data_IF_765557795735
#
_entry.id   IF_765557795735
#
_cell.length_a   1.000
_cell.length_b   1.000
_cell.length_c   1.000
_cell.angle_alpha   90.00
_cell.angle_beta   90.00
_cell.angle_gamma   90.00
#
_symmetry.space_group_name_H-M   'P 1'
#
loop_
_entity.id
_entity.type
_entity.pdbx_description
1 polymer ?
#
# COMPACT_ATOMS: atom_id res chain seq x y z
N UNK A 1 -33.70 4.01 -4.01
CA UNK A 1 -33.28 4.75 -2.77
C UNK A 1 -33.44 6.47 -2.94
N UNK A 2 -34.55 7.17 -2.91
CA UNK A 2 -35.09 8.35 -2.88
C UNK A 2 -34.28 9.56 -1.98
N UNK A 3 -32.97 10.39 -2.33
CA UNK A 3 -31.98 11.35 -1.72
C UNK A 3 -32.23 12.82 -2.32
N UNK A 4 -31.75 13.80 -1.80
CA UNK A 4 -31.34 14.91 -2.31
C UNK A 4 -29.90 15.20 -1.65
N UNK A 5 -29.92 17.02 -2.48
CA UNK A 5 -28.58 17.52 -2.37
C UNK A 5 -28.93 18.50 -1.23
N UNK A 6 -28.25 19.09 -0.25
CA UNK A 6 -27.23 18.42 0.16
C UNK A 6 -27.06 17.30 1.13
N UNK A 7 -27.83 17.50 1.40
CA UNK A 7 -28.47 16.12 2.41
C UNK A 7 -27.89 14.84 2.54
N UNK A 8 -28.35 13.99 1.41
CA UNK A 8 -27.72 13.02 1.31
C UNK A 8 -28.02 11.82 2.25
N UNK A 9 -29.51 11.60 2.96
CA UNK A 9 -29.66 10.68 3.83
C UNK A 9 -29.52 9.70 3.31
N UNK A 10 -28.75 8.49 4.69
CA UNK A 10 -28.61 7.30 4.49
C UNK A 10 -29.50 6.35 5.73
N UNK A 11 -30.77 6.54 5.18
CA UNK A 11 -32.10 5.83 5.65
C UNK A 11 -32.39 4.32 5.10
N UNK A 12 -32.40 3.39 5.98
CA UNK A 12 -32.72 1.86 6.00
C UNK A 12 -31.71 1.14 4.94
N UNK A 13 -29.94 1.09 5.16
CA UNK A 13 -29.94 0.46 4.43
C UNK A 13 -29.71 -1.35 4.74
N UNK A 14 -29.10 -2.02 3.96
CA UNK A 14 -28.87 -3.38 4.23
C UNK A 14 -27.52 -3.70 5.38
N UNK A 15 -28.27 -4.32 6.67
CA UNK A 15 -26.97 -4.32 7.92
C UNK A 15 -26.34 -6.00 7.07
N UNK A 16 -24.96 -5.20 7.68
CA UNK A 16 -24.06 -6.29 7.72
C UNK A 16 -24.79 -6.86 9.35
N UNK A 17 -25.21 -8.48 8.90
CA UNK A 17 -25.29 -8.87 10.29
C UNK A 17 -24.54 -10.52 10.23
N UNK A 18 -24.60 -10.68 11.52
CA UNK A 18 -23.01 -11.49 12.28
C UNK A 18 -23.77 -12.85 11.94
N UNK A 19 -23.69 -13.84 10.63
CA UNK A 19 -23.94 -15.34 11.30
C UNK A 19 -24.00 -15.86 12.28
N UNK A 20 -25.10 -16.28 12.70
CA UNK A 20 -25.14 -16.35 14.54
C UNK A 20 -24.79 -17.99 15.24
N UNK A 21 -25.06 -18.50 13.86
CA UNK A 21 -23.87 -20.43 14.19
C UNK A 21 -22.64 -20.47 13.69
N UNK A 22 -22.04 -19.35 13.01
CA UNK A 22 -21.03 -19.33 12.30
C UNK A 22 -19.36 -19.70 13.27
N UNK A 23 -18.38 -20.71 13.25
CA UNK A 23 -17.02 -20.38 13.38
C UNK A 23 -16.79 -18.94 13.28
N UNK A 24 -16.45 -17.91 14.09
CA UNK A 24 -15.63 -17.06 13.85
C UNK A 24 -14.15 -17.18 13.51
N UNK A 25 -14.18 -16.44 12.15
CA UNK A 25 -12.73 -16.86 12.04
C UNK A 25 -11.79 -15.49 13.15
N UNK A 26 -11.50 -16.19 14.18
CA UNK A 26 -10.41 -15.82 15.13
C UNK A 26 -8.94 -16.39 13.84
N UNK A 27 -8.82 -15.94 13.34
CA UNK A 27 -7.68 -16.44 12.34
C UNK A 27 -6.51 -16.42 13.88
N UNK A 28 -6.06 -17.14 13.96
CA UNK A 28 -5.27 -17.23 15.46
C UNK A 28 -4.09 -16.58 14.80
N UNK A 29 -3.46 -15.76 15.88
CA UNK A 29 -2.35 -14.58 15.45
C UNK A 29 -0.94 -15.61 15.33
N UNK A 30 -0.83 -15.81 14.47
CA UNK A 30 0.69 -15.58 14.15
C UNK A 30 1.39 -14.60 14.46
N UNK A 31 2.46 -14.69 15.47
CA UNK A 31 3.60 -13.67 15.39
C UNK A 31 3.32 -12.38 15.00
N UNK A 32 2.49 -11.43 14.89
CA UNK A 32 2.21 -10.37 13.94
C UNK A 32 3.36 -9.57 14.11
N UNK A 33 3.82 -8.67 13.09
CA UNK A 33 4.53 -7.88 13.25
C UNK A 33 3.64 -6.67 13.45
N UNK A 34 4.25 -6.02 14.03
CA UNK A 34 2.82 -4.76 14.39
C UNK A 34 3.02 -3.67 13.86
N UNK A 35 2.19 -2.68 13.39
CA UNK A 35 2.57 -1.28 12.46
C UNK A 35 2.83 -0.60 13.67
N UNK A 36 4.06 0.11 13.58
CA UNK A 36 4.35 0.99 14.24
C UNK A 36 5.08 2.85 13.50
N UNK A 37 3.85 3.63 13.25
CA UNK A 37 4.52 4.83 12.32
C UNK A 37 4.70 5.47 13.23
N UNK A 38 5.05 6.43 12.72
CA UNK A 38 5.55 8.04 13.81
C UNK A 38 4.39 8.91 13.99
N UNK A 39 3.53 8.58 13.44
CA UNK A 39 2.11 9.16 14.28
C UNK A 39 2.13 9.50 15.81
N UNK A 40 2.37 11.08 15.97
CA UNK A 40 2.37 11.46 17.25
C UNK A 40 1.02 11.85 18.43
N UNK A 41 -0.05 12.52 17.19
CA UNK A 41 -1.42 13.26 17.57
C UNK A 41 -2.29 12.54 16.85
N UNK A 42 -3.46 12.62 17.64
CA UNK A 42 -4.69 12.47 17.30
C UNK A 42 -5.58 13.56 18.30
N UNK A 43 -6.14 14.19 16.95
CA UNK A 43 -7.55 15.32 17.18
C UNK A 43 -8.45 15.41 16.65
N UNK A 44 -9.53 16.02 17.39
CA UNK A 44 -10.88 15.96 16.64
C UNK A 44 -10.97 16.73 15.34
N UNK A 45 -11.58 16.46 14.30
CA UNK A 45 -11.66 17.14 13.47
C UNK A 45 -13.10 18.06 13.12
N UNK A 46 -13.18 19.08 14.26
CA UNK A 46 -14.71 19.76 15.00
C UNK A 46 -15.27 20.27 13.60
N UNK A 47 -14.65 20.58 13.02
CA UNK A 47 -15.11 21.68 11.00
C UNK A 47 -15.97 20.33 10.26
N UNK A 48 -15.44 18.96 10.69
CA UNK A 48 -15.63 18.02 9.66
C UNK A 48 -17.27 18.21 8.62
N UNK A 49 -18.39 18.45 9.71
CA UNK A 49 -19.54 18.04 9.01
C UNK A 49 -19.57 19.51 8.17
N UNK A 50 -18.98 20.26 8.30
CA UNK A 50 -18.96 21.68 7.69
C UNK A 50 -18.02 21.32 6.68
N UNK A 51 -17.47 21.00 6.62
CA UNK A 51 -16.31 20.97 5.84
C UNK A 51 -16.49 20.08 4.69
N UNK A 52 -17.40 19.46 4.60
CA UNK A 52 -18.03 18.23 4.18
C UNK A 52 -19.88 19.31 3.40
N UNK A 53 -20.40 19.53 4.20
CA UNK A 53 -21.32 20.22 3.73
C UNK A 53 -21.46 21.55 2.65
N UNK A 54 -20.07 21.87 2.49
CA UNK A 54 -19.49 23.05 1.52
C UNK A 54 -19.17 22.77 0.20
N UNK A 55 -18.09 21.40 0.42
CA UNK A 55 -18.06 20.56 -0.34
C UNK A 55 -18.73 20.20 -1.35
N UNK A 56 -19.98 19.45 -0.88
CA UNK A 56 -20.98 19.15 -1.75
C UNK A 56 -21.47 20.37 -1.92
N UNK A 57 -21.65 21.54 -1.37
CA UNK A 57 -22.28 22.80 -1.91
C UNK A 57 -22.23 23.52 -3.36
N UNK A 58 -20.52 23.41 -2.39
CA UNK A 58 -19.80 23.77 -3.98
C UNK A 58 -19.88 22.95 -4.97
N UNK A 59 -19.56 21.68 -5.59
CA UNK A 59 -19.79 20.71 -6.14
C UNK A 59 -21.04 20.93 -6.85
N UNK A 60 -22.11 20.79 -6.20
CA UNK A 60 -23.81 21.10 -6.72
C UNK A 60 -23.94 22.27 -7.40
N UNK A 61 -23.03 23.65 -6.64
CA UNK A 61 -23.43 24.58 -7.49
C UNK A 61 -22.51 24.99 -9.07
N UNK A 62 -21.50 24.05 -9.13
CA UNK A 62 -20.25 24.06 -10.11
C UNK A 62 -21.36 23.30 -10.96
N UNK A 63 -21.64 22.06 -10.77
CA UNK A 63 -22.85 21.55 -11.70
C UNK A 63 -24.23 21.76 -12.62
N UNK A 64 -24.57 23.20 -11.37
CA UNK A 64 -25.76 24.07 -11.68
C UNK A 64 -27.48 22.51 -11.46
N UNK A 65 -26.74 21.90 -10.62
CA UNK A 65 -27.56 20.96 -10.08
C UNK A 65 -28.60 21.02 -9.29
N UNK A 66 -30.14 21.15 -10.10
CA UNK A 66 -30.95 21.28 -8.52
C UNK A 66 -31.50 20.22 -7.42
N UNK A 67 -31.85 20.73 -6.07
CA UNK A 67 -31.73 20.29 -4.62
C UNK A 67 -32.89 19.22 -4.76
N UNK A 68 -33.93 19.31 -5.95
CA UNK A 68 -34.62 18.08 -6.31
C UNK A 68 -34.45 17.07 -5.94
N UNK A 69 -35.15 15.77 -5.42
CA UNK A 69 -34.87 14.66 -4.99
C UNK A 69 -34.63 13.90 -6.33
N UNK A 70 -33.76 13.15 -6.35
CA UNK A 70 -33.25 12.09 -7.00
C UNK A 70 -33.45 10.30 -6.71
N UNK A 71 -33.39 9.54 -7.62
CA UNK A 71 -33.15 7.98 -7.08
C UNK A 71 -31.34 7.99 -7.29
N UNK A 72 -31.17 6.93 -6.34
CA UNK A 72 -29.52 6.18 -6.46
C UNK A 72 -29.88 4.63 -6.53
N UNK A 73 -29.66 3.83 -7.20
CA UNK A 73 -29.27 2.49 -6.49
C UNK A 73 -28.94 2.08 -5.59
N UNK A 74 -29.51 1.25 -5.02
CA UNK A 74 -28.91 1.11 -3.02
C UNK A 74 -29.22 -0.48 -2.96
N UNK A 75 -28.34 -1.17 -2.03
CA UNK A 75 -29.07 -2.19 -1.62
C UNK A 75 -29.13 -2.22 -0.16
N UNK A 76 -30.84 -2.66 0.15
CA UNK A 76 -31.60 -2.30 1.16
C UNK A 76 -31.42 -4.04 2.14
N UNK A 77 -31.10 -4.62 1.07
CA UNK A 77 -31.25 -6.19 1.81
C UNK A 77 -29.67 -6.78 2.84
N UNK A 78 -30.33 -6.79 3.82
CA UNK A 78 -29.21 -7.37 4.98
C UNK A 78 -28.48 -8.50 4.59
N UNK A 79 -26.99 -8.25 4.82
CA UNK A 79 -26.07 -9.66 4.07
C UNK A 79 -25.55 -10.06 5.19
N UNK A 80 -25.77 -11.35 5.76
CA UNK A 80 -25.02 -12.38 7.08
C UNK A 80 -23.08 -12.33 6.18
N UNK A 81 -22.80 -11.50 7.11
CA UNK A 81 -20.99 -11.52 7.41
C UNK A 81 -20.47 -12.21 8.38
N UNK A 82 -18.91 -13.00 8.27
CA UNK A 82 -18.43 -14.01 8.83
C UNK A 82 -16.58 -13.38 8.63
N UNK A 83 -16.32 -12.47 7.68
CA UNK A 83 -15.11 -12.02 7.72
C UNK A 83 -15.10 -10.64 6.97
N UNK A 84 -13.97 -10.47 7.00
CA UNK A 84 -13.51 -8.96 6.68
C UNK A 84 -13.86 -9.11 5.38
N UNK A 85 -13.56 -9.66 4.19
CA UNK A 85 -14.40 -9.83 2.61
C UNK A 85 -15.59 -9.89 2.60
N UNK A 86 -16.61 -10.51 3.61
CA UNK A 86 -17.90 -10.21 3.20
C UNK A 86 -18.13 -8.83 3.55
N UNK A 87 -17.51 -7.84 4.48
CA UNK A 87 -18.20 -6.88 4.55
C UNK A 87 -17.83 -6.14 3.44
N UNK A 88 -16.58 -6.01 2.66
CA UNK A 88 -15.60 -5.56 1.58
C UNK A 88 -17.13 -5.29 0.49
N UNK A 89 -17.56 -6.72 0.04
CA UNK A 89 -18.35 -6.92 -0.81
C UNK A 89 -19.76 -6.67 -0.50
N UNK A 90 -20.37 -6.15 0.68
CA UNK A 90 -21.50 -5.92 1.54
C UNK A 90 -21.29 -4.09 0.95
N UNK A 91 -20.39 -3.64 1.73
CA UNK A 91 -20.06 -2.14 1.66
C UNK A 91 -20.04 -1.71 0.37
N UNK A 92 -18.81 -2.24 -0.97
CA UNK A 92 -19.16 -2.33 -2.02
C UNK A 92 -20.30 -1.87 -2.54
N UNK A 93 -21.33 -2.84 -2.22
CA UNK A 93 -22.98 -2.93 -3.36
C UNK A 93 -24.06 -1.35 -2.64
N UNK A 94 -23.64 -1.36 -0.92
CA UNK A 94 -24.29 -1.16 -0.12
C UNK A 94 -24.12 0.55 0.34
N UNK A 95 -22.79 1.24 -0.25
CA UNK A 95 -22.34 2.56 0.22
C UNK A 95 -21.44 3.06 -1.01
N UNK A 96 -20.43 2.19 -1.56
CA UNK A 96 -19.60 2.31 -2.69
C UNK A 96 -20.36 3.07 -4.07
N UNK A 97 -20.75 1.93 -4.42
CA UNK A 97 -21.80 2.30 -6.18
C UNK A 97 -22.86 3.52 -5.13
N UNK A 98 -23.54 3.60 -4.81
CA UNK A 98 -24.01 4.51 -4.24
C UNK A 98 -23.89 6.56 -4.04
N UNK A 99 -21.84 5.68 -3.65
CA UNK A 99 -21.70 7.05 -3.32
C UNK A 99 -21.08 7.23 -5.32
N UNK A 100 -20.24 6.64 -5.84
CA UNK A 100 -19.71 7.24 -6.78
C UNK A 100 -21.15 7.75 -7.74
N UNK A 101 -22.36 6.71 -7.59
CA UNK A 101 -23.41 7.53 -8.15
C UNK A 101 -23.79 8.67 -8.04
N UNK A 102 -23.31 9.58 -6.71
CA UNK A 102 -24.18 10.64 -6.70
C UNK A 102 -22.67 11.50 -6.96
N UNK A 103 -21.47 11.31 -6.94
CA UNK A 103 -20.27 12.00 -7.24
C UNK A 103 -19.98 11.89 -8.98
N UNK A 104 -20.69 11.28 -9.39
CA UNK A 104 -21.03 10.93 -10.89
C UNK A 104 -21.63 12.32 -11.22
N UNK A 105 -22.95 12.17 -10.72
CA UNK A 105 -24.15 13.66 -10.99
C UNK A 105 -23.22 14.68 -10.37
N UNK A 106 -22.70 15.10 -9.31
CA UNK A 106 -21.68 16.08 -9.32
C UNK A 106 -20.53 16.46 -10.36
N UNK A 107 -20.09 15.89 -10.95
CA UNK A 107 -19.35 15.81 -12.62
C UNK A 107 -17.75 15.04 -11.82
N UNK A 108 -17.71 14.32 -11.05
CA UNK A 108 -16.68 13.86 -10.42
C UNK A 108 -16.57 12.33 -11.46
N UNK A 109 -15.37 11.80 -12.27
CA UNK A 109 -15.80 11.10 -12.55
C UNK A 109 -14.27 9.61 -11.95
N UNK A 110 -14.81 8.39 -11.33
CA UNK A 110 -14.00 7.66 -10.36
C UNK A 110 -14.47 6.68 -10.34
N UNK A 111 -13.81 6.08 -9.17
CA UNK A 111 -14.47 4.98 -8.75
C UNK A 111 -13.85 4.06 -7.36
N UNK A 112 -14.57 3.05 -6.20
CA UNK A 112 -13.66 2.77 -5.79
C UNK A 112 -12.67 1.55 -6.02
N UNK A 113 -11.80 1.75 -6.11
CA UNK A 113 -10.83 0.30 -6.78
C UNK A 113 -10.34 -0.42 -5.59
N UNK A 114 -10.88 -1.91 -5.58
CA UNK A 114 -10.54 -3.22 -4.55
C UNK A 114 -9.01 -3.38 -4.58
N UNK A 115 -8.44 -3.62 -3.40
CA UNK A 115 -7.27 -4.44 -3.56
C UNK A 115 -7.17 -5.41 -4.19
N UNK A 116 -6.09 -5.35 -5.44
CA UNK A 116 -5.34 -6.88 -6.26
C UNK A 116 -6.57 -6.33 -7.20
N UNK A 117 -7.35 -5.58 -7.44
CA UNK A 117 -8.08 -5.29 -8.50
C UNK A 117 -7.68 -5.09 -9.94
N UNK A 118 -6.66 -5.11 -10.19
CA UNK A 118 -5.58 -4.55 -11.53
C UNK A 118 -5.31 -3.35 -11.47
N UNK A 119 -4.68 -2.78 -12.39
CA UNK A 119 -3.53 -1.47 -13.04
C UNK A 119 -3.83 -0.68 -12.28
N UNK A 120 -3.90 -0.54 -10.90
CA UNK A 120 -3.86 1.07 -9.59
C UNK A 120 -2.67 0.12 -8.97
N UNK A 121 -1.59 0.61 -8.98
CA UNK A 121 -0.33 0.70 -8.54
C UNK A 121 -0.45 1.40 -7.16
N UNK A 122 -1.05 0.64 -6.18
CA UNK A 122 -1.30 1.15 -4.63
C UNK A 122 -0.34 0.85 -3.42
N UNK A 123 0.66 1.41 -2.93
CA UNK A 123 1.42 0.87 -2.34
C UNK A 123 1.11 0.50 -0.74
N UNK A 124 1.10 -1.21 -0.34
CA UNK A 124 0.69 -1.28 0.92
C UNK A 124 -0.97 -2.02 0.58
N UNK A 125 -1.34 -1.95 -0.73
CA UNK A 125 -2.67 -2.55 -1.15
C UNK A 125 -3.97 -2.62 0.04
N UNK A 126 -4.03 -0.95 0.02
CA UNK A 126 -5.56 -1.11 1.12
C UNK A 126 -6.90 -1.60 0.62
N UNK A 127 -8.20 -1.75 1.67
CA UNK A 127 -8.68 -2.69 0.91
C UNK A 127 -9.62 -2.01 -0.01
N UNK A 128 -9.96 -0.47 -0.20
CA UNK A 128 -10.13 0.26 -1.46
C UNK A 128 -9.11 1.80 -1.56
N UNK A 129 -9.40 1.99 -2.73
CA UNK A 129 -8.77 3.41 -2.50
C UNK A 129 -10.06 3.88 -3.78
N UNK A 130 -10.01 5.22 -3.36
CA UNK A 130 -10.21 6.32 -4.22
C UNK A 130 -9.91 6.54 -5.57
N UNK A 131 -9.97 6.41 -6.71
CA UNK A 131 -9.01 6.59 -7.96
C UNK A 131 -9.97 7.23 -9.03
N UNK A 132 -9.36 8.14 -9.90
CA UNK A 132 -9.47 8.99 -10.65
C UNK A 132 -9.13 8.60 -12.10
N UNK A 133 -9.83 8.40 -12.88
CA UNK A 133 -9.33 8.15 -14.52
C UNK A 133 -7.84 9.29 -14.68
N UNK A 134 -7.09 9.22 -14.56
CA UNK A 134 -6.22 10.48 -15.03
C UNK A 134 -4.95 9.98 -15.99
N UNK A 135 -4.39 11.17 -17.00
CA UNK A 135 -3.54 10.37 -17.51
C UNK A 135 -2.10 10.68 -17.04
N UNK A 136 -1.00 10.29 -16.97
CA UNK A 136 -0.65 9.11 -17.62
C UNK A 136 -1.73 7.55 -16.70
N UNK A 137 -1.34 7.82 -15.46
CA UNK A 137 -2.20 6.59 -14.44
C UNK A 137 -2.48 6.92 -13.04
N UNK A 138 -4.06 6.29 -13.24
CA UNK A 138 -4.59 6.75 -12.00
C UNK A 138 -3.87 6.75 -10.60
N UNK A 139 -4.36 7.60 -9.78
CA UNK A 139 -3.31 7.94 -8.55
C UNK A 139 -4.07 7.60 -7.41
N UNK A 140 -4.34 6.83 -6.21
CA UNK A 140 -4.73 6.86 -5.07
C UNK A 140 -5.06 7.74 -4.52
N UNK A 141 -6.17 9.12 -4.26
CA UNK A 141 -6.61 10.17 -3.78
C UNK A 141 -7.09 10.34 -2.35
N UNK A 142 -7.73 8.86 -1.82
CA UNK A 142 -8.48 8.07 -0.51
C UNK A 142 -8.29 6.80 -0.08
N UNK A 143 -7.75 6.54 0.64
CA UNK A 143 -7.71 4.93 1.65
C UNK A 143 -8.70 4.57 2.40
N UNK A 144 -9.17 3.53 2.11
CA UNK A 144 -10.24 2.94 2.67
C UNK A 144 -9.82 1.64 3.58
N UNK A 145 -9.68 1.64 4.76
CA UNK A 145 -10.00 0.03 5.54
C UNK A 145 -10.64 -0.67 6.12
N UNK A 146 -11.50 -1.32 5.82
CA UNK A 146 -12.13 -2.43 6.58
C UNK A 146 -12.07 -3.25 7.32
N UNK A 147 -12.32 -3.18 8.73
CA UNK A 147 -12.57 -4.35 9.85
C UNK A 147 -13.28 -4.44 10.27
N UNK A 148 -13.48 -5.99 10.77
CA UNK A 148 -14.81 -6.76 11.46
C UNK A 148 -15.20 -6.08 12.69
N UNK A 149 -16.51 -5.16 13.14
CA UNK A 149 -16.84 -4.72 14.29
C UNK A 149 -16.13 -5.69 15.80
N UNK A 150 -15.76 -7.31 15.56
CA UNK A 150 -15.49 -7.74 16.64
C UNK A 150 -13.99 -7.98 16.48
N UNK A 151 -12.97 -7.28 15.70
CA UNK A 151 -11.60 -7.20 15.75
C UNK A 151 -11.21 -5.48 15.72
N UNK A 152 -11.85 -4.39 15.94
CA UNK A 152 -12.15 -2.97 15.96
C UNK A 152 -12.97 -3.00 16.67
N UNK A 153 -12.90 -1.58 17.81
CA UNK A 153 -13.42 -0.65 18.71
C UNK A 153 -13.35 0.72 18.32
N UNK A 154 -13.71 1.32 17.32
CA UNK A 154 -13.81 2.03 16.52
C UNK A 154 -14.13 3.65 17.59
N UNK A 155 -15.07 3.58 18.71
CA UNK A 155 -15.40 4.60 19.54
C UNK A 155 -14.84 4.76 20.45
N UNK A 156 -13.97 3.62 20.77
CA UNK A 156 -12.96 3.41 21.76
C UNK A 156 -11.96 3.80 21.40
N UNK A 157 -11.14 4.21 20.10
CA UNK A 157 -10.12 4.70 19.23
C UNK A 157 -8.98 5.05 19.95
N UNK A 158 -9.87 6.41 20.74
CA UNK A 158 -8.99 7.65 21.26
C UNK A 158 -8.30 7.22 22.22
N UNK A 159 -8.96 6.37 23.16
CA UNK A 159 -8.62 5.42 24.47
C UNK A 159 -7.37 4.82 24.53
N UNK A 160 -7.70 3.96 23.24
CA UNK A 160 -6.73 2.89 22.54
C UNK A 160 -5.47 3.72 22.44
N UNK A 161 -5.42 4.98 21.43
CA UNK A 161 -4.40 5.91 21.16
C UNK A 161 -3.56 6.46 22.50
N UNK A 162 -3.93 7.05 23.04
CA UNK A 162 -3.29 8.22 24.62
C UNK A 162 -3.52 6.52 25.34
N UNK A 163 -3.53 5.24 25.11
CA UNK A 163 -3.11 4.25 25.99
C UNK A 163 -3.74 4.30 27.59
N UNK A 164 -4.54 4.64 27.39
CA UNK A 164 -6.19 5.05 28.57
C UNK A 164 -6.58 3.58 28.65
N UNK A 165 -6.81 2.53 27.57
CA UNK A 165 -7.63 1.32 27.60
C UNK A 165 -5.61 0.67 27.01
N UNK A 166 -5.71 -0.75 27.72
CA UNK A 166 -4.73 -1.71 27.10
C UNK A 166 -5.22 -3.22 27.28
N UNK A 167 -6.33 -3.82 26.70
CA UNK A 167 -6.72 -4.55 26.63
C UNK A 167 -6.29 -5.09 25.35
N UNK A 168 -6.80 -6.68 24.76
CA UNK A 168 -6.33 -7.05 23.34
C UNK A 168 -7.20 -5.66 21.83
N UNK A 169 -8.07 -5.67 21.84
CA UNK A 169 -9.25 -5.03 21.29
C UNK A 169 -9.07 -3.77 21.11
N UNK A 170 -8.41 -3.09 22.32
CA UNK A 170 -7.94 -1.82 21.93
C UNK A 170 -6.79 -1.57 21.46
N UNK A 171 -5.46 -2.52 21.41
CA UNK A 171 -4.11 -2.43 20.46
C UNK A 171 -4.89 -3.47 19.13
N UNK A 172 -5.73 -3.91 18.90
CA UNK A 172 -6.29 -4.57 17.47
C UNK A 172 -6.65 -3.17 16.67
N UNK A 173 -7.27 -2.59 17.33
CA UNK A 173 -8.03 -0.90 16.71
C UNK A 173 -6.79 0.13 16.74
N UNK A 174 -5.73 0.12 17.52
CA UNK A 174 -4.29 1.06 17.16
C UNK A 174 -3.84 0.50 16.54
N UNK A 175 -3.76 -0.90 16.32
CA UNK A 175 -2.59 -1.56 14.99
C UNK A 175 -3.73 -1.16 13.60
N UNK A 176 -4.95 -1.23 13.12
CA UNK A 176 -5.52 -0.75 12.24
C UNK A 176 -5.59 0.76 12.36
N UNK A 177 -5.42 1.94 12.78
CA UNK A 177 -5.54 3.20 12.74
C UNK A 177 -3.88 2.94 12.11
N UNK A 178 -3.04 2.48 12.87
CA UNK A 178 -1.18 2.66 12.54
C UNK A 178 -1.31 2.06 10.48
N UNK A 179 -2.24 0.96 10.58
CA UNK A 179 -2.35 0.58 9.13
C UNK A 179 -2.66 1.45 8.24
N UNK A 180 -3.84 2.20 8.78
CA UNK A 180 -4.66 2.67 7.20
C UNK A 180 -3.65 4.25 7.69
N UNK A 181 -3.37 5.13 8.58
CA UNK A 181 -2.01 6.29 8.98
C UNK A 181 -0.84 6.01 7.62
N UNK A 182 -0.57 4.41 7.59
CA UNK A 182 0.77 4.10 6.94
C UNK A 182 0.44 3.88 5.57
N UNK A 183 -1.13 3.85 4.97
CA UNK A 183 -1.54 4.00 3.51
C UNK A 183 -1.33 5.21 3.42
N UNK A 184 -1.86 5.92 3.81
CA UNK A 184 -1.82 7.54 3.56
C UNK A 184 -0.73 7.52 3.42
N UNK A 185 0.27 7.39 4.30
CA UNK A 185 2.10 8.16 4.16
C UNK A 185 2.50 7.57 2.88
N UNK A 186 2.48 6.13 2.63
CA UNK A 186 3.16 5.65 1.47
C UNK A 186 2.44 5.55 0.25
N UNK A 187 1.18 6.39 -0.30
CA UNK A 187 0.70 6.94 -1.07
C UNK A 187 0.42 8.49 -1.14
N UNK A 188 1.05 9.47 -0.50
CA UNK A 188 1.15 10.67 -0.16
C UNK A 188 -0.64 10.92 -0.24
N UNK A 189 -1.26 10.31 0.35
CA UNK A 189 -2.56 10.53 0.54
C UNK A 189 -2.74 11.50 1.95
N UNK A 190 -3.51 12.56 1.65
CA UNK A 190 -4.22 13.05 2.71
C UNK A 190 -5.39 12.75 4.03
N UNK A 191 -6.16 12.32 3.08
CA UNK A 191 -6.84 11.58 3.44
C UNK A 191 -7.20 10.01 3.62
N UNK A 192 -8.14 9.09 4.90
CA UNK A 192 -8.33 8.12 4.50
C UNK A 192 -9.99 7.73 5.95
N UNK A 193 -10.18 6.60 5.73
CA UNK A 193 -11.23 6.18 6.26
C UNK A 193 -10.97 5.00 7.16
N UNK A 194 -11.29 4.50 8.26
CA UNK A 194 -10.94 3.21 8.87
C UNK A 194 -12.72 3.23 9.28
N UNK A 195 -13.45 1.57 8.56
CA UNK A 195 -14.21 1.67 9.00
C UNK A 195 -14.81 0.49 9.72
N UNK A 196 -16.06 -0.13 10.01
CA UNK A 196 -15.67 -1.43 10.38
C UNK A 196 -17.64 -1.68 10.02
N UNK A 197 -18.07 -1.11 9.07
CA UNK A 197 -19.41 -1.26 8.77
C UNK A 197 -20.32 -0.05 9.64
N UNK A 198 -20.51 -0.33 10.78
CA UNK A 198 -21.04 0.26 12.00
C UNK A 198 -20.62 1.48 12.42
N UNK A 199 -19.41 1.86 12.48
CA UNK A 199 -19.04 2.91 12.86
C UNK A 199 -17.80 3.17 11.78
N UNK A 200 -17.46 4.22 11.13
CA UNK A 200 -16.26 5.06 10.36
C UNK A 200 -15.22 6.21 10.67
N UNK A 201 -14.08 6.11 10.82
CA UNK A 201 -13.55 6.88 11.47
C UNK A 201 -12.98 8.01 10.29
N UNK A 202 -13.14 8.79 10.16
CA UNK A 202 -12.93 9.96 8.94
C UNK A 202 -11.54 10.20 9.36
N UNK A 203 -10.37 10.72 8.51
CA UNK A 203 -9.15 10.74 8.98
C UNK A 203 -8.62 11.87 7.68
N UNK A 204 -7.98 12.76 8.48
CA UNK A 204 -7.05 13.95 7.38
C UNK A 204 -5.99 14.38 8.63
N UNK A 205 -4.89 13.82 7.26
CA UNK A 205 -3.55 14.97 7.99
C UNK A 205 -3.83 16.08 7.89
N UNK A 206 -3.25 16.43 9.36
CA UNK A 206 -2.85 18.25 9.67
C UNK A 206 -1.77 18.92 9.05
N UNK A 207 -1.66 20.45 8.87
CA UNK A 207 -0.73 20.77 8.53
C UNK A 207 -0.01 21.45 9.75
N UNK A 208 0.54 20.28 10.06
CA UNK A 208 1.11 21.02 11.45
C UNK A 208 2.94 20.56 10.93
N UNK A 209 3.39 21.45 11.88
CA UNK A 209 5.06 21.82 11.43
C UNK A 209 5.71 20.32 11.85
N UNK A 210 5.39 19.33 12.13
CA UNK A 210 6.22 17.98 12.48
C UNK A 210 5.00 17.05 11.60
N UNK A 211 4.11 17.34 10.81
CA UNK A 211 3.46 16.75 10.07
C UNK A 211 3.17 15.06 10.48
N UNK A 212 2.84 14.70 11.97
CA UNK A 212 2.27 13.53 12.70
C UNK A 212 1.41 13.81 13.61
N UNK A 213 0.45 14.98 12.64
CA UNK A 213 -1.12 15.11 13.78
C UNK A 213 -1.94 14.54 12.62
N UNK A 214 -3.20 13.35 13.10
CA UNK A 214 -4.07 13.07 11.96
C UNK A 214 -5.13 13.76 12.68
N UNK A 215 -6.28 14.47 12.30
CA UNK A 215 -7.61 14.88 12.81
C UNK A 215 -8.27 13.92 12.43
N UNK A 216 -9.37 13.36 13.25
CA UNK A 216 -10.71 12.56 13.11
C UNK A 216 -12.13 13.03 13.23
N UNK A 217 -12.73 12.24 12.68
CA UNK A 217 -14.08 12.36 12.72
C UNK A 217 -15.11 11.01 12.76
N UNK A 218 -15.70 10.58 14.19
CA UNK A 218 -16.19 9.66 13.73
C UNK A 218 -17.99 9.70 13.57
N UNK A 219 -18.37 8.53 12.82
CA UNK A 219 -19.82 8.79 12.03
C UNK A 219 -20.36 7.49 12.47
N UNK A 220 -21.70 6.99 13.21
CA UNK A 220 -22.27 5.86 13.38
C UNK A 220 -23.58 5.91 12.43
N UNK A 221 -23.37 4.47 11.80
CA UNK A 221 -24.27 3.98 11.19
C UNK A 221 -25.71 3.72 11.77
N UNK A 222 -26.44 4.73 11.34
CA UNK A 222 -27.93 4.47 11.68
C UNK A 222 -28.10 4.94 13.61
N UNK A 223 -27.17 5.89 13.60
CA UNK A 223 -27.41 6.77 15.14
C UNK A 223 -28.86 8.07 15.00
N UNK A 224 -29.03 7.76 15.79
CA UNK A 224 -30.75 8.73 16.03
C UNK A 224 -30.13 10.46 15.79
N UNK A 225 -30.54 10.96 15.11
CA UNK A 225 -30.44 12.53 14.80
C UNK A 225 -28.85 12.29 14.63
N UNK A 226 -28.26 11.56 13.60
CA UNK A 226 -26.55 12.04 13.18
C UNK A 226 -26.47 13.49 12.70
N UNK A 227 -25.41 14.21 13.50
CA UNK A 227 -24.72 15.23 12.41
C UNK A 227 -24.59 15.17 11.10
N UNK A 228 -24.36 14.18 10.48
CA UNK A 228 -23.75 13.98 9.19
C UNK A 228 -24.30 12.41 8.74
N UNK A 229 -24.73 12.39 7.43
CA UNK A 229 -25.48 10.20 6.97
C UNK A 229 -24.07 9.77 6.59
N UNK A 230 -23.62 8.46 6.64
CA UNK A 230 -22.52 7.75 6.37
C UNK A 230 -22.28 8.21 4.88
N UNK A 231 -23.31 7.96 3.82
CA UNK A 231 -23.22 8.41 2.50
C UNK A 231 -22.68 9.96 2.31
N UNK A 232 -23.69 10.84 3.00
CA UNK A 232 -23.07 11.98 2.93
C UNK A 232 -21.39 12.49 3.42
N UNK A 233 -20.81 11.83 4.11
CA UNK A 233 -19.23 11.31 4.66
C UNK A 233 -18.64 11.68 3.39
N UNK A 234 -19.19 9.90 2.69
CA UNK A 234 -18.33 9.36 1.85
C UNK A 234 -18.06 10.26 0.84
N UNK A 235 -19.53 10.77 0.64
CA UNK A 235 -19.27 11.49 -0.88
C UNK A 235 -18.50 13.01 -0.57
N UNK A 236 -18.58 13.86 0.07
CA UNK A 236 -18.04 14.98 0.75
C UNK A 236 -16.85 14.91 1.13
N UNK A 237 -16.09 13.40 1.62
CA UNK A 237 -14.85 13.21 1.67
C UNK A 237 -14.16 12.65 0.38
N UNK A 238 -14.71 12.02 -0.39
CA UNK A 238 -14.07 12.30 -2.14
C UNK A 238 -13.86 13.67 -2.84
N UNK A 239 -14.57 14.10 -2.64
CA UNK A 239 -15.03 15.52 -2.94
C UNK A 239 -13.64 16.43 -2.26
N UNK A 240 -13.40 16.21 -0.86
CA UNK A 240 -12.45 17.10 -0.22
C UNK A 240 -11.04 16.30 -0.76
N UNK A 241 -11.06 15.35 -0.98
CA UNK A 241 -9.71 14.24 -1.71
C UNK A 241 -9.67 14.79 -3.20
N UNK A 242 -10.51 15.12 -4.10
CA UNK A 242 -10.66 15.32 -5.58
C UNK A 242 -9.71 17.02 -5.63
N UNK A 243 -10.34 17.95 -4.52
CA UNK A 243 -9.62 19.06 -4.21
C UNK A 243 -8.38 19.05 -4.12
N UNK A 244 -7.67 18.52 -2.73
CA UNK A 244 -6.63 18.79 -1.97
C UNK A 244 -6.29 17.24 -1.20
N UNK A 245 -6.38 16.01 -1.92
CA UNK A 245 -5.39 14.55 -1.94
C UNK A 245 -4.01 14.82 -1.70
N UNK A 246 -3.45 15.34 -2.15
CA UNK A 246 -1.88 15.46 -1.96
C UNK A 246 -1.36 15.75 -0.62
N UNK A 247 -0.78 14.71 0.16
CA UNK A 247 -0.16 15.22 1.34
C UNK A 247 1.36 14.38 1.64
N UNK A 248 2.48 15.20 1.08
CA UNK A 248 3.73 14.80 1.48
C UNK A 248 4.17 14.83 3.01
N UNK A 249 4.26 13.76 3.32
CA UNK A 249 4.46 13.37 4.94
C UNK A 249 6.24 14.17 4.97
N UNK A 250 6.81 15.07 5.88
CA UNK A 250 7.59 16.13 6.13
C UNK A 250 8.80 15.72 5.60
N UNK A 251 9.57 16.21 4.93
CA UNK A 251 10.87 16.51 4.94
C UNK A 251 11.63 16.44 6.79
N UNK A 252 12.56 15.56 6.86
CA UNK A 252 14.27 16.12 8.13
C UNK A 252 13.25 16.76 9.18
N UNK A 253 12.44 16.20 9.84
CA UNK A 253 12.16 17.00 10.96
C UNK A 253 12.84 15.15 12.27
N UNK A 254 13.19 15.87 13.44
CA UNK A 254 13.60 15.33 14.55
C UNK A 254 12.31 13.86 15.04
N UNK A 255 13.08 12.20 14.76
CA UNK A 255 12.37 11.61 14.96
C UNK A 255 12.04 11.17 16.68
N UNK A 256 11.04 10.58 17.00
CA UNK A 256 11.12 10.33 18.81
C UNK A 256 11.92 9.96 19.52
N UNK A 257 11.70 10.16 20.73
CA UNK A 257 12.79 9.75 21.89
C UNK A 257 12.55 8.17 22.17
N UNK A 258 13.26 7.75 22.48
CA UNK A 258 13.45 5.89 23.04
C UNK A 258 13.45 4.72 22.34
N UNK A 259 13.79 4.98 20.67
CA UNK A 259 13.84 3.67 19.95
C UNK A 259 14.96 4.47 18.64
N UNK A 260 15.32 3.66 17.64
CA UNK A 260 15.92 4.19 16.99
C UNK A 260 16.07 4.65 15.77
N UNK A 261 15.71 5.82 16.21
CA UNK A 261 14.60 6.75 15.05
C UNK A 261 14.63 8.32 16.34
N UNK A 262 15.59 7.94 16.49
CA UNK A 262 15.96 9.73 17.19
C UNK A 262 16.88 10.46 16.61
N UNK A 263 17.03 11.79 17.24
CA UNK A 263 18.31 12.80 16.82
C UNK A 263 19.37 13.39 18.02
N UNK A 264 19.31 12.17 18.77
CA UNK A 264 20.64 12.34 20.08
C UNK A 264 21.28 11.53 19.15
N UNK A 265 22.52 12.07 20.10
CA UNK A 265 23.83 11.78 19.55
C UNK A 265 24.14 10.05 19.27
N UNK A 266 23.90 9.13 20.31
CA UNK A 266 23.75 8.18 20.23
C UNK A 266 22.85 7.19 19.26
N UNK A 267 21.49 7.66 18.95
CA UNK A 267 20.85 7.86 17.69
C UNK A 267 21.13 8.18 16.22
N UNK A 268 22.17 9.17 16.12
CA UNK A 268 22.91 9.58 15.44
C UNK A 268 23.83 8.64 14.54
N UNK A 269 24.53 7.94 15.73
CA UNK A 269 25.35 6.77 15.94
C UNK A 269 25.14 5.71 14.96
N UNK A 270 23.63 5.28 15.24
CA UNK A 270 22.95 3.90 15.25
C UNK A 270 22.53 4.50 13.68
N UNK A 271 22.23 5.32 13.37
CA UNK A 271 21.59 5.88 12.13
C UNK A 271 23.08 5.96 11.22
N UNK A 272 23.63 6.66 11.89
CA UNK A 272 25.37 6.76 10.75
C UNK A 272 25.66 5.33 10.92
N UNK A 273 25.55 4.09 11.86
CA UNK A 273 25.67 2.87 11.45
C UNK A 273 24.86 2.01 10.53
N UNK A 274 23.71 2.32 10.69
CA UNK A 274 23.05 1.81 9.59
C UNK A 274 22.65 2.27 8.39
N UNK A 275 23.45 3.47 7.92
CA UNK A 275 23.69 4.44 7.04
C UNK A 275 25.17 4.23 6.86
N UNK A 276 26.07 3.97 7.39
CA UNK A 276 27.50 3.93 6.99
C UNK A 276 26.98 2.31 6.63
N UNK A 277 26.65 1.21 7.03
CA UNK A 277 26.25 -0.01 6.71
C UNK A 277 25.83 0.23 5.07
N UNK A 278 24.44 1.34 4.92
CA UNK A 278 24.19 1.46 3.75
C UNK A 278 24.78 2.46 2.65
N UNK A 279 26.29 3.50 3.38
CA UNK A 279 26.51 4.43 2.77
C UNK A 279 27.40 3.77 1.79
N UNK A 280 28.05 2.43 1.91
CA UNK A 280 28.43 2.28 0.41
C UNK A 280 27.51 1.74 -0.67
N UNK A 281 26.43 1.50 -0.25
CA UNK A 281 25.06 0.94 -1.34
C UNK A 281 25.10 -0.36 -1.11
N UNK A 282 26.57 -1.04 -0.41
CA UNK A 282 26.97 -2.36 -0.96
C UNK A 282 26.51 -3.58 0.70
N UNK A 283 25.47 -3.10 1.37
CA UNK A 283 24.80 -4.38 2.31
C UNK A 283 25.46 -5.73 1.45
N UNK A 284 26.39 -6.49 2.60
CA UNK A 284 27.00 -7.90 2.45
C UNK A 284 25.88 -8.82 3.40
N UNK A 285 26.06 -10.08 2.43
CA UNK A 285 25.02 -11.37 3.30
C UNK A 285 26.25 -11.41 4.18
N UNK A 286 25.26 -11.70 5.25
CA UNK A 286 25.79 -11.85 6.71
C UNK A 286 25.23 -13.50 6.72
N UNK A 287 26.01 -14.57 7.07
CA UNK A 287 25.52 -16.12 7.22
C UNK A 287 25.03 -16.66 5.65
N UNK A 288 25.30 -16.00 4.99
CA UNK A 288 24.05 -16.08 3.45
C UNK A 288 23.43 -15.70 2.90
N UNK A 289 22.78 -14.98 3.95
CA UNK A 289 21.57 -13.78 3.67
C UNK A 289 21.61 -12.04 4.03
N UNK A 290 21.19 -12.01 3.50
CA UNK A 290 20.56 -10.28 3.56
C UNK A 290 19.55 -10.07 4.46
N UNK A 291 19.96 -9.01 5.58
CA UNK A 291 19.67 -8.94 6.98
C UNK A 291 18.69 -7.94 6.41
N UNK A 292 16.78 -8.31 7.05
CA UNK A 292 16.28 -7.50 6.87
C UNK A 292 16.06 -6.06 7.88
N UNK A 293 16.49 -5.11 7.02
CA UNK A 293 16.77 -3.73 8.23
C UNK A 293 15.57 -2.63 8.15
N UNK A 294 15.01 -2.58 9.59
CA UNK A 294 14.46 -1.53 9.06
C UNK A 294 14.70 0.30 8.68
N UNK A 295 14.00 0.66 7.23
CA UNK A 295 14.92 1.90 7.27
C UNK A 295 13.52 2.78 7.38
N UNK A 296 13.90 4.11 7.46
CA UNK A 296 12.90 5.06 7.94
C UNK A 296 12.13 5.50 6.45
N UNK A 297 11.14 5.64 6.19
CA UNK A 297 10.26 5.80 5.39
C UNK A 297 10.95 7.20 4.65
N UNK A 298 10.92 8.41 5.65
CA UNK A 298 11.61 9.76 4.82
C UNK A 298 12.42 10.07 3.94
N UNK A 299 13.88 8.76 3.96
CA UNK A 299 14.56 8.99 3.08
C UNK A 299 14.38 7.79 1.77
N UNK A 300 12.92 7.50 1.83
CA UNK A 300 12.13 6.69 0.81
C UNK A 300 11.23 7.89 -0.38
N UNK A 301 11.96 8.21 -1.56
CA UNK A 301 11.32 8.59 -2.42
C UNK A 301 10.29 8.08 -3.47
N UNK A 302 9.32 7.36 -3.67
CA UNK A 302 8.77 6.51 -4.40
C UNK A 302 8.39 7.20 -5.68
N UNK A 303 8.17 6.58 -6.45
CA UNK A 303 7.89 7.66 -7.74
C UNK A 303 6.36 6.45 -8.12
N UNK A 304 5.72 7.04 -7.29
CA UNK A 304 4.16 6.50 -7.35
C UNK A 304 3.86 6.37 -8.88
N UNK A 305 3.70 7.48 -9.68
CA UNK A 305 3.30 7.27 -11.09
C UNK A 305 4.04 5.87 -11.83
N UNK A 306 5.17 5.24 -11.30
CA UNK A 306 6.24 4.29 -11.87
C UNK A 306 5.33 3.00 -11.08
N UNK A 307 4.18 2.54 -10.21
CA UNK A 307 4.26 1.32 -9.39
C UNK A 307 3.66 0.99 -11.01
N UNK A 308 3.55 -0.32 -10.28
CA UNK A 308 3.10 -1.32 -11.12
C UNK A 308 2.26 -2.82 -10.27
N UNK A 309 0.97 -3.13 -10.64
CA UNK A 309 0.53 -4.25 -9.57
C UNK A 309 1.53 -5.25 -9.79
N UNK A 310 1.56 -6.33 -8.54
CA UNK A 310 1.94 -7.49 -8.83
C UNK A 310 1.31 -8.06 -8.03
N UNK A 311 0.62 -9.24 -7.75
CA UNK A 311 0.10 -10.67 -6.76
C UNK A 311 -0.62 -10.49 -5.62
N UNK A 312 0.58 -9.86 -4.61
CA UNK A 312 0.46 -9.61 -3.78
C UNK A 312 1.32 -8.52 -2.70
N UNK A 313 1.63 -7.04 -3.82
CA UNK A 313 2.46 -6.58 -3.69
C UNK A 313 2.57 -4.95 -4.84
N UNK A 314 3.55 -4.40 -5.45
CA UNK A 314 4.03 -4.27 -6.27
C UNK A 314 5.60 -3.43 -6.43
N UNK A 315 5.48 -3.36 -7.92
CA UNK A 315 7.05 -2.81 -7.80
C UNK A 315 7.33 -1.12 -8.16
N UNK A 316 8.11 -0.86 -7.57
CA UNK A 316 7.67 1.06 -8.27
C UNK A 316 9.29 1.84 -8.25
N UNK A 317 9.25 2.60 -9.17
CA UNK A 317 11.02 3.12 -9.05
C UNK A 317 10.83 4.17 -7.97
N UNK A 318 12.05 4.08 -7.36
CA UNK A 318 12.49 5.63 -6.29
C UNK A 318 14.14 5.73 -6.34
N UNK A 319 13.72 6.34 -5.39
CA UNK A 319 15.30 7.18 -4.72
C UNK A 319 15.36 7.01 -3.01
N UNK A 320 16.73 6.27 -3.35
CA UNK A 320 16.86 6.31 -1.76
C UNK A 320 17.86 7.20 -1.43
N UNK A 321 17.07 8.28 -0.44
CA UNK A 321 17.67 9.72 0.02
C UNK A 321 19.61 9.40 0.44
N UNK A 322 20.87 9.97 -0.69
CA UNK A 322 22.04 10.02 0.18
C UNK A 322 21.89 10.76 1.55
N UNK A 323 22.56 10.20 2.52
CA UNK A 323 22.93 10.82 4.11
C UNK A 323 23.46 12.12 3.88
N UNK A 324 24.74 12.12 3.08
CA UNK A 324 25.62 13.53 2.93
C UNK A 324 25.32 14.25 1.77
N UNK A 325 25.41 15.32 2.05
CA UNK A 325 25.28 17.01 1.15
C UNK A 325 25.98 16.37 -0.05
N UNK A 326 25.40 16.27 -1.63
CA UNK A 326 26.82 16.54 -2.49
C UNK A 326 26.70 14.83 -2.56
N UNK A 327 26.43 14.31 -2.32
CA UNK A 327 25.99 12.77 -2.76
C UNK A 327 24.78 12.42 -3.12
N UNK A 328 24.93 12.29 -5.16
CA UNK A 328 23.26 11.75 -5.61
C UNK A 328 22.80 10.89 -4.87
N UNK A 329 21.18 10.74 -5.00
CA UNK A 329 20.45 9.80 -4.70
C UNK A 329 20.65 8.66 -4.87
N UNK A 330 20.37 7.61 -4.63
CA UNK A 330 20.55 6.11 -5.19
C UNK A 330 19.06 5.93 -5.99
N UNK A 331 19.14 5.93 -7.49
CA UNK A 331 17.98 5.12 -7.91
C UNK A 331 18.09 4.02 -7.88
N UNK A 332 16.92 3.45 -7.66
CA UNK A 332 16.20 1.90 -6.81
C UNK A 332 14.87 1.91 -7.92
N UNK A 333 14.67 0.44 -8.37
CA UNK A 333 13.38 -0.49 -8.46
C UNK A 333 13.41 -1.37 -7.27
N UNK A 334 12.38 -1.11 -6.63
CA UNK A 334 11.66 -1.61 -5.15
C UNK A 334 10.40 -2.41 -5.30
N UNK A 335 10.75 -3.30 -5.03
CA UNK A 335 9.90 -4.56 -5.05
C UNK A 335 9.15 -4.72 -3.39
N UNK A 336 7.85 -4.19 -3.49
CA UNK A 336 7.21 -3.64 -2.32
C UNK A 336 6.09 -4.86 -2.44
N UNK A 337 5.82 -5.59 -0.67
CA UNK A 337 5.05 -6.14 -0.11
C UNK A 337 4.30 -5.47 0.84
N UNK A 338 3.21 -5.86 1.25
CA UNK A 338 2.63 -5.87 2.89
C UNK A 338 2.65 -6.70 3.10
N UNK A 339 3.78 -6.50 4.17
CA UNK A 339 4.31 -7.92 5.29
C UNK A 339 3.36 -8.21 6.46
N UNK A 340 2.31 -7.13 6.73
CA UNK A 340 1.14 -7.52 7.97
C UNK A 340 0.08 -8.39 7.07
N UNK A 341 -0.48 -7.78 6.22
CA UNK A 341 -1.56 -8.36 5.16
C UNK A 341 -0.88 -9.57 4.13
N UNK A 342 -0.12 -9.89 3.66
CA UNK A 342 0.67 -10.99 3.36
C UNK A 342 1.64 -11.44 3.64
N UNK A 343 2.23 -12.14 4.59
CA UNK A 343 2.82 -12.66 5.66
C UNK A 343 3.70 -13.49 4.33
N UNK A 344 2.85 -14.13 3.66
CA UNK A 344 3.26 -15.39 2.77
C UNK A 344 4.35 -14.69 1.16
N UNK A 345 4.09 -13.87 1.07
CA UNK A 345 4.73 -12.81 -0.01
C UNK A 345 5.74 -12.16 0.73
N UNK A 346 6.14 -11.84 2.18
CA UNK A 346 6.89 -11.47 2.92
C UNK A 346 8.13 -12.49 2.32
N UNK A 347 7.69 -13.78 3.33
CA UNK A 347 8.50 -14.89 3.12
C UNK A 347 8.96 -15.28 1.81
N UNK A 348 8.31 -14.93 0.41
CA UNK A 348 8.81 -14.95 -0.45
C UNK A 348 9.75 -14.22 -0.86
N UNK A 349 9.84 -12.76 -0.71
CA UNK A 349 10.95 -12.03 -0.69
C UNK A 349 11.63 -11.93 0.02
N UNK A 350 11.79 -12.95 1.37
CA UNK A 350 12.97 -12.93 2.08
C UNK A 350 13.97 -14.39 1.19
N UNK A 351 13.07 -15.20 0.20
CA UNK A 351 13.38 -16.14 -0.05
C UNK A 351 14.43 -15.75 -1.46
N UNK A 352 13.64 -14.91 -2.26
CA UNK A 352 13.92 -13.66 -3.29
C UNK A 352 16.18 -13.07 -2.94
N UNK A 353 15.53 -12.42 -1.35
CA UNK A 353 16.78 -11.60 -1.15
C UNK A 353 17.81 -13.02 -0.49
N UNK A 354 17.39 -14.65 -0.17
CA UNK A 354 18.50 -14.98 -0.28
C UNK A 354 18.99 -15.86 -1.36
N UNK A 355 18.07 -15.78 -2.28
CA UNK A 355 18.82 -15.76 -3.78
C UNK A 355 19.78 -14.96 -4.24
N UNK A 356 19.41 -13.51 -3.90
CA UNK A 356 20.57 -12.28 -4.06
C UNK A 356 22.04 -12.95 -3.62
N UNK A 357 21.67 -13.27 -2.13
CA UNK A 357 22.80 -13.51 -1.50
C UNK A 357 23.89 -14.61 -2.15
N UNK A 358 23.41 -15.70 -2.46
CA UNK A 358 23.81 -16.98 -2.91
C UNK A 358 24.52 -16.46 -4.51
N UNK A 359 23.65 -15.59 -5.24
CA UNK A 359 24.09 -15.13 -6.64
C UNK A 359 24.64 -14.00 -6.57
N UNK A 360 25.70 -13.43 -5.56
CA UNK A 360 26.54 -12.38 -5.55
C UNK A 360 27.13 -12.10 -6.21
N UNK A 361 28.09 -12.99 -6.78
CA UNK A 361 28.72 -12.82 -7.97
C UNK A 361 28.30 -12.55 -9.48
N UNK A 362 26.91 -12.53 -9.65
CA UNK A 362 26.00 -12.37 -10.76
C UNK A 362 25.40 -10.87 -10.65
N UNK A 363 25.43 -10.27 -9.72
CA UNK A 363 24.99 -8.98 -9.40
C UNK A 363 25.20 -7.78 -10.27
N UNK A 364 24.43 -7.32 -10.93
CA UNK A 364 25.38 -6.15 -11.76
C UNK A 364 25.91 -6.67 -13.10
N UNK A 365 25.88 -7.58 -13.34
CA UNK A 365 26.03 -8.41 -14.65
C UNK A 365 24.71 -9.29 -15.65
N UNK A 366 24.24 -9.83 -14.95
CA UNK A 366 22.99 -10.75 -15.43
C UNK A 366 21.65 -10.65 -14.31
N UNK A 367 21.87 -10.60 -13.21
CA UNK A 367 20.68 -10.35 -12.21
C UNK A 367 20.77 -8.82 -11.90
N UNK A 368 20.15 -7.85 -11.23
CA UNK A 368 20.20 -6.72 -10.46
C UNK A 368 20.98 -7.06 -9.48
N UNK A 369 21.73 -5.40 -8.75
CA UNK A 369 22.56 -5.76 -7.89
C UNK A 369 21.25 -5.17 -6.67
N UNK A 370 21.65 -5.79 -5.77
CA UNK A 370 20.65 -5.59 -4.46
C UNK A 370 21.05 -4.33 -3.46
N UNK A 371 20.73 -3.41 -3.57
CA UNK A 371 21.77 -2.68 -2.39
C UNK A 371 20.97 -2.54 -1.24
N UNK A 372 19.64 -3.34 -1.11
CA UNK A 372 19.34 -3.57 0.33
C UNK A 372 17.79 -4.17 0.42
N UNK A 373 17.62 -4.79 1.91
CA UNK A 373 16.29 -5.60 2.27
C UNK A 373 16.18 -4.64 3.04
N UNK A 374 14.45 -4.06 3.37
CA UNK A 374 13.95 -3.99 4.30
C UNK A 374 12.96 -3.26 4.79
N UNK A 375 12.87 -3.14 6.09
CA UNK A 375 10.86 -2.52 6.22
C UNK A 375 10.68 -1.35 6.60
N UNK A 376 9.71 -1.50 6.88
CA UNK A 376 8.84 0.39 7.29
C UNK A 376 7.92 0.01 8.02
N UNK A 377 8.18 0.54 9.63
CA UNK A 377 6.82 0.52 10.83
C UNK A 377 6.40 -0.70 10.29
N UNK A 378 6.95 -1.97 10.06
CA UNK A 378 6.40 -3.20 10.46
C UNK A 378 5.19 -3.72 9.69
N UNK A 379 4.98 -2.58 8.99
CA UNK A 379 3.70 -2.64 7.72
C UNK A 379 4.38 -3.30 6.30
N UNK A 380 5.48 -2.38 5.90
CA UNK A 380 6.14 -3.10 4.29
C UNK A 380 7.60 -3.35 4.30
N UNK A 381 7.05 -4.47 3.06
CA UNK A 381 8.75 -5.22 3.48
C UNK A 381 9.11 -5.03 1.88
N UNK A 382 10.45 -4.26 1.58
CA UNK A 382 11.11 -4.13 0.01
C UNK A 382 12.64 -4.41 -0.33
N UNK A 383 12.89 -5.32 -1.24
CA UNK A 383 13.85 -4.95 -1.77
C UNK A 383 14.48 -3.54 -2.39
N UNK A 384 15.52 -3.52 -2.35
CA UNK A 384 15.88 -1.59 -3.10
C UNK A 384 16.88 -2.48 -4.23
N UNK A 385 16.60 -2.91 -6.15
CA UNK A 385 17.24 -3.00 -6.61
C UNK A 385 17.75 -2.14 -7.90
N UNK A 386 18.71 -2.37 -8.44
CA UNK A 386 19.33 -1.87 -9.27
C UNK A 386 18.66 -1.64 -10.80
N UNK A 387 18.01 -0.21 -11.11
CA UNK A 387 17.31 -0.32 -12.36
C UNK A 387 18.21 -0.90 -13.70
N UNK A 388 17.58 -1.93 -14.01
CA UNK A 388 18.16 -2.95 -15.43
C UNK A 388 17.40 -2.40 -16.69
N UNK A 389 16.60 -1.72 -16.72
CA UNK A 389 15.60 -1.41 -17.52
C UNK A 389 14.26 -1.97 -18.36
N UNK A 390 13.32 -2.39 -18.87
CA UNK A 390 12.14 -2.86 -19.09
C UNK A 390 12.29 -4.05 -19.87
N UNK A 391 11.04 -5.08 -18.97
CA UNK A 391 10.76 -6.28 -19.43
C UNK A 391 11.03 -6.21 -21.19
N UNK A 392 11.04 -7.50 -21.34
CA UNK A 392 10.99 -7.86 -23.14
C UNK A 392 9.36 -7.76 -23.39
N UNK A 393 9.30 -7.12 -24.21
CA UNK A 393 7.51 -7.19 -24.13
C UNK A 393 7.18 -8.29 -24.55
N UNK A 394 5.27 -8.70 -24.94
CA UNK A 394 5.23 -9.97 -25.22
C UNK A 394 5.07 -9.99 -27.20
N UNK A 395 4.51 -8.18 -27.62
CA UNK A 395 4.29 -8.74 -28.81
C UNK A 395 5.95 -8.55 -29.27
N UNK A 396 6.95 -7.71 -28.72
CA UNK A 396 8.43 -7.63 -29.16
C UNK A 396 8.84 -8.78 -30.30
N UNK A 397 9.09 -8.58 -31.17
CA UNK A 397 10.34 -10.03 -31.55
C UNK A 397 11.04 -10.56 -31.44
N UNK A 398 11.35 -11.62 -31.12
CA UNK A 398 12.83 -12.12 -29.94
C UNK A 398 13.69 -12.78 -31.38
N UNK A 399 14.81 -11.46 -31.98
CA UNK A 399 15.65 -12.08 -33.01
C UNK A 399 16.71 -13.29 -32.51
N UNK A 400 17.27 -13.34 -33.40
CA UNK A 400 18.53 -14.48 -32.78
C UNK A 400 19.63 -14.30 -32.06
N UNK A 401 19.90 -12.92 -32.24
CA UNK A 401 20.57 -12.00 -31.01
C UNK A 401 20.27 -11.61 -29.76
N UNK A 402 18.83 -11.53 -29.50
CA UNK A 402 18.41 -11.53 -28.42
C UNK A 402 18.29 -12.33 -27.77
N UNK A 403 17.70 -13.64 -28.46
CA UNK A 403 17.80 -15.16 -27.43
C UNK A 403 18.92 -15.35 -27.35
N UNK A 404 20.11 -15.19 -27.98
CA UNK A 404 21.60 -15.66 -27.57
C UNK A 404 21.94 -15.24 -25.87
N UNK A 405 21.62 -13.40 -26.18
CA UNK A 405 21.69 -13.04 -24.85
C UNK A 405 21.01 -13.81 -23.66
N UNK A 406 19.63 -14.19 -23.97
CA UNK A 406 18.74 -14.36 -23.23
C UNK A 406 19.75 -16.00 -22.68
N UNK A 407 19.84 -16.75 -23.45
CA UNK A 407 20.07 -18.05 -23.28
C UNK A 407 21.73 -17.76 -22.53
N UNK A 408 22.11 -16.62 -23.09
CA UNK A 408 23.41 -16.70 -22.21
C UNK A 408 23.91 -15.70 -20.36
N UNK A 409 22.73 -14.42 -20.38
CA UNK A 409 22.58 -14.42 -19.33
C UNK A 409 22.09 -15.94 -18.07
N UNK A 410 20.89 -16.44 -18.41
CA UNK A 410 20.68 -17.69 -17.97
C UNK A 410 21.77 -18.60 -17.52
N UNK A 411 22.71 -18.85 -18.75
CA UNK A 411 24.00 -20.10 -18.74
C UNK A 411 24.59 -19.56 -17.69
N UNK A 412 24.73 -18.02 -17.39
CA UNK A 412 25.18 -17.60 -16.42
C UNK A 412 25.07 -18.12 -14.63
N UNK A 413 23.82 -18.41 -14.51
CA UNK A 413 22.77 -18.74 -12.97
C UNK A 413 23.10 -20.25 -13.23
N UNK A 414 22.86 -21.18 -14.49
CA UNK A 414 23.49 -22.44 -14.54
C UNK A 414 24.64 -22.65 -13.81
N UNK A 415 25.55 -21.85 -14.82
CA UNK A 415 26.83 -22.04 -14.02
C UNK A 415 27.16 -21.74 -12.50
N UNK A 416 26.67 -21.44 -11.81
CA UNK A 416 26.88 -20.85 -10.44
C UNK A 416 25.92 -22.12 -9.76
N UNK A 417 25.07 -23.05 -10.04
CA UNK A 417 24.52 -24.33 -9.70
C UNK A 417 22.85 -23.75 -9.56
N UNK A 418 22.50 -22.98 -9.81
CA UNK A 418 21.07 -22.00 -9.55
C UNK A 418 19.89 -22.44 -10.88
N UNK A 419 18.84 -22.85 -10.53
CA UNK A 419 17.86 -22.47 -11.99
C UNK A 419 17.06 -21.19 -10.92
N UNK A 420 16.69 -20.31 -12.33
CA UNK A 420 15.54 -19.56 -12.27
C UNK A 420 14.12 -19.53 -11.46
N UNK A 421 13.91 -20.98 -11.89
CA UNK A 421 12.70 -21.19 -11.85
C UNK A 421 11.51 -20.92 -12.72
N UNK A 422 11.07 -19.61 -12.96
CA UNK A 422 9.95 -18.47 -14.04
C UNK A 422 11.05 -18.13 -14.85
N UNK A 423 10.96 -18.81 -16.46
CA UNK A 423 11.20 -18.09 -17.60
C UNK A 423 10.01 -17.66 -18.41
N UNK A 424 9.68 -16.72 -18.05
CA UNK A 424 8.90 -15.79 -18.97
C UNK A 424 9.79 -14.64 -19.67
N UNK A 425 8.94 -13.70 -20.70
CA UNK A 425 9.68 -12.82 -21.36
C UNK A 425 9.34 -11.70 -19.97
N UNK A 426 8.98 -11.31 -19.36
CA UNK A 426 8.64 -10.47 -18.25
C UNK A 426 9.40 -10.53 -17.30
N UNK A 427 10.20 -11.63 -16.97
CA UNK A 427 11.31 -11.59 -16.43
C UNK A 427 12.89 -11.31 -16.83
N UNK A 428 12.49 -11.44 -18.07
CA UNK A 428 14.31 -10.61 -18.90
C UNK A 428 13.67 -9.17 -19.21
N UNK A 429 15.01 -8.68 -18.39
CA UNK A 429 14.75 -7.15 -18.51
C UNK A 429 15.92 -6.11 -19.49
N UNK A 430 15.66 -5.66 -20.23
CA UNK A 430 16.83 -5.04 -21.23
C UNK A 430 17.23 -3.97 -20.67
N UNK A 431 18.79 -3.11 -20.60
CA UNK A 431 18.82 -2.28 -20.54
C UNK A 431 19.16 -1.15 -21.54
N UNK A 432 19.74 0.20 -21.61
CA UNK A 432 19.55 1.05 -22.84
C UNK A 432 21.19 0.57 -23.84
N UNK A 433 21.97 -0.06 -23.21
CA UNK A 433 22.90 -0.94 -23.69
C UNK A 433 22.99 -2.06 -24.47
N UNK A 434 21.36 -2.69 -24.14
CA UNK A 434 21.42 -4.09 -24.61
C UNK A 434 21.72 -5.12 -23.83
N UNK A 435 22.42 -5.15 -22.74
CA UNK A 435 22.91 -6.24 -21.83
C UNK A 435 21.51 -6.84 -21.11
N UNK A 436 20.87 -7.62 -21.36
CA UNK A 436 20.13 -8.76 -20.55
C UNK A 436 20.22 -9.25 -18.96
N UNK A 437 19.18 -8.91 -18.07
CA UNK A 437 19.12 -8.97 -17.09
C UNK A 437 17.64 -10.00 -16.17
N UNK A 438 18.49 -10.91 -15.50
CA UNK A 438 16.90 -12.15 -15.32
C UNK A 438 16.39 -11.33 -14.04
N UNK A 439 14.88 -11.28 -14.21
CA UNK A 439 14.59 -10.18 -12.30
C UNK A 439 13.43 -11.51 -11.64
N UNK A 440 13.12 -11.03 -10.48
CA UNK A 440 12.23 -11.93 -10.24
C UNK A 440 12.90 -13.28 -9.23
N UNK A 441 13.65 -13.18 -8.55
CA UNK A 441 14.09 -14.82 -7.79
C UNK A 441 13.60 -15.64 -7.32
N UNK A 442 12.42 -15.05 -6.74
CA UNK A 442 11.40 -15.81 -5.78
C UNK A 442 11.52 -17.20 -5.86
N UNK A 443 11.41 -17.67 -7.34
CA UNK A 443 11.56 -19.34 -7.57
C UNK A 443 12.93 -19.85 -7.81
N UNK A 444 13.79 -19.28 -7.46
CA UNK A 444 15.70 -19.30 -7.52
C UNK A 444 15.78 -20.71 -6.30
N UNK A 445 16.43 -21.60 -7.21
CA UNK A 445 16.54 -22.56 -6.10
C UNK A 445 18.10 -23.21 -6.61
N UNK A 446 18.69 -23.85 -5.86
CA UNK A 446 19.95 -24.85 -6.01
C UNK A 446 19.57 -25.51 -6.72
N UNK A 447 20.50 -25.85 -8.02
CA UNK A 447 20.11 -26.98 -8.65
C UNK A 447 21.51 -27.45 -9.65
N UNK A 448 21.98 -28.51 -9.79
CA UNK A 448 22.84 -29.25 -10.36
C UNK A 448 22.81 -30.06 -11.18
N UNK A 449 21.54 -30.59 -11.56
CA UNK A 449 20.54 -31.70 -12.17
C UNK A 449 20.77 -30.87 -13.75
N UNK A 450 21.39 -31.95 -14.43
CA UNK A 450 21.58 -31.18 -15.49
C UNK A 450 20.61 -31.33 -16.79
N UNK A 451 19.66 -32.39 -15.93
CA UNK A 451 18.06 -32.46 -16.99
C UNK A 451 16.81 -31.06 -16.58
N UNK A 452 17.09 -30.61 -15.11
CA UNK A 452 16.49 -29.31 -14.78
C UNK A 452 16.94 -28.53 -15.54
N UNK A 453 18.30 -27.85 -15.68
CA UNK A 453 19.02 -27.33 -16.02
C UNK A 453 18.92 -27.38 -18.17
N UNK A 454 19.18 -28.27 -18.71
CA UNK A 454 18.46 -28.53 -19.82
C UNK A 454 16.91 -28.16 -19.82
N UNK A 455 15.97 -28.26 -19.04
CA UNK A 455 14.56 -28.37 -19.12
C UNK A 455 14.25 -26.52 -19.58
N UNK A 456 14.99 -26.17 -18.16
CA UNK A 456 14.55 -24.34 -17.85
C UNK A 456 15.19 -23.78 -19.28
N UNK A 457 16.66 -24.18 -19.87
CA UNK A 457 16.90 -23.69 -20.99
C UNK A 457 16.04 -23.83 -22.37
N UNK A 458 15.57 -24.69 -22.24
CA UNK A 458 14.43 -25.09 -23.45
C UNK A 458 13.36 -24.45 -23.38
N UNK A 459 13.17 -23.47 -22.16
CA UNK A 459 12.08 -22.92 -21.89
C UNK A 459 12.51 -21.52 -22.49
N UNK A 460 13.29 -20.88 -22.98
CA UNK A 460 13.64 -20.00 -23.27
C UNK A 460 13.42 -19.95 -25.05
N UNK A 461 13.67 -21.28 -25.58
CA UNK A 461 13.47 -21.42 -27.00
C UNK A 461 11.70 -21.52 -27.21
N UNK A 462 11.32 -21.22 -26.10
CA UNK A 462 9.50 -21.58 -26.60
C UNK A 462 9.07 -20.27 -25.89
N UNK A 463 9.69 -19.23 -25.79
CA UNK A 463 9.34 -17.46 -25.89
C UNK A 463 9.23 -16.53 -27.31
#
# INVERSE_FOLDING_TARGET
MQTSLPNLPFPNYGDAVINPSGIRSSVKANQRKYPRTDLRTLTPWTSFPNDIDDAILAATQACSLPTTPFHIDSRTKNTIVENELRIQFHAMAALHEPTEDVLRRLGVDGRFALSGGGNNAIIGDPDFSWVTPSVPEPHPKLVVEYKTWWAVDLPNLVAAFNHTVNDALSKQTLHALQQTYGYMTFNNSKFGILTSWKHAMFLRCAETPDRKTLQYFLVELNKDDPPISMLKAFVGMVLLAENDWFYSSPTLASAPPNRNLGSSGPAWKERKAAVDVAEGYQMQPVDGAYQCLAIDFRICRFELSSARPGANGCTVTGRLMAPVAGVPDLRVVCKVVDALRYPDAANSLNHEARAYAALKGLQGQVIPTLYGFYEVWGILQFLALEPVGNAIAEDEQIDQTLHANMKAALQRIHNAGYIHGDIARRNFCRNDSGDIFLVDLETCQSSRDPSKLGSEMAQVDRL
#
